data_IF_830176733242
#
_entry.id   IF_830176733242
#
_cell.length_a   1.000
_cell.length_b   1.000
_cell.length_c   1.000
_cell.angle_alpha   90.00
_cell.angle_beta   90.00
_cell.angle_gamma   90.00
#
_symmetry.space_group_name_H-M   'P 1'
#
loop_
_entity.id
_entity.type
_entity.pdbx_description
1 polymer ?
#
# COMPACT_ATOMS: atom_id res chain seq x y z
N UNK A 1 -11.89 -10.23 -32.09
CA UNK A 1 -12.78 -10.18 -30.37
C UNK A 1 -11.82 -9.42 -29.77
N UNK A 2 -12.53 -7.86 -29.87
CA UNK A 2 -11.69 -6.20 -29.10
C UNK A 2 -12.24 -6.22 -27.51
N UNK A 3 -11.54 -6.45 -26.68
CA UNK A 3 -11.71 -6.11 -25.42
C UNK A 3 -12.17 -4.83 -25.12
N UNK A 4 -13.23 -4.45 -24.91
CA UNK A 4 -13.80 -2.77 -24.83
C UNK A 4 -12.81 -2.79 -23.14
N UNK A 5 -12.12 -1.70 -23.15
CA UNK A 5 -11.64 -0.76 -22.12
C UNK A 5 -13.01 -0.34 -21.66
N UNK A 6 -13.08 -1.19 -20.21
CA UNK A 6 -14.17 -0.41 -19.33
C UNK A 6 -13.25 1.01 -18.60
N UNK A 7 -13.99 1.87 -19.13
CA UNK A 7 -13.73 3.25 -18.68
C UNK A 7 -14.47 2.98 -17.07
N UNK A 8 -13.66 3.27 -16.23
CA UNK A 8 -14.61 3.37 -14.88
C UNK A 8 -14.61 4.83 -14.42
N UNK A 9 -15.91 5.48 -14.48
CA UNK A 9 -16.01 7.24 -13.89
C UNK A 9 -16.07 7.10 -12.28
N UNK A 10 -15.01 7.52 -11.40
CA UNK A 10 -14.56 7.35 -10.29
C UNK A 10 -15.18 9.09 -9.78
N UNK A 11 -15.46 9.92 -10.20
CA UNK A 11 -16.18 11.17 -9.96
C UNK A 11 -17.49 10.96 -9.23
N UNK A 12 -18.00 9.75 -8.70
CA UNK A 12 -19.13 9.49 -7.99
C UNK A 12 -18.53 9.06 -6.82
N UNK A 13 -17.29 8.57 -6.80
CA UNK A 13 -16.49 8.39 -4.97
C UNK A 13 -16.54 9.03 -4.15
N UNK A 14 -17.41 9.09 -2.87
CA UNK A 14 -17.20 9.96 -1.84
C UNK A 14 -15.64 10.06 -1.47
N UNK A 15 -15.31 11.62 -0.97
CA UNK A 15 -13.99 12.06 -0.65
C UNK A 15 -13.72 11.67 1.24
N UNK A 16 -14.89 11.26 1.81
CA UNK A 16 -15.19 11.07 2.50
C UNK A 16 -15.20 9.78 3.09
N UNK A 17 -13.96 9.28 3.80
CA UNK A 17 -13.26 8.20 4.59
C UNK A 17 -14.13 8.13 5.99
N UNK A 18 -15.28 7.37 6.23
CA UNK A 18 -15.56 7.30 7.77
C UNK A 18 -14.73 5.64 8.32
N UNK A 19 -14.19 6.15 9.25
CA UNK A 19 -13.66 4.67 10.38
C UNK A 19 -15.33 4.18 10.38
N UNK A 20 -15.00 2.64 10.31
CA UNK A 20 -15.92 1.38 11.14
C UNK A 20 -16.35 1.71 12.35
N UNK A 21 -17.56 1.85 12.83
CA UNK A 21 -17.95 2.69 13.96
C UNK A 21 -17.42 1.38 15.20
N UNK A 22 -16.45 2.16 16.19
CA UNK A 22 -15.51 1.63 16.95
C UNK A 22 -14.56 0.91 16.83
N UNK A 23 -13.78 1.30 15.33
CA UNK A 23 -12.49 0.84 14.90
C UNK A 23 -11.66 1.92 15.41
N UNK A 24 -10.46 1.19 15.98
CA UNK A 24 -9.25 2.36 16.55
C UNK A 24 -8.76 2.96 15.57
N UNK A 25 -8.13 4.24 16.26
CA UNK A 25 -7.59 5.63 15.25
C UNK A 25 -6.31 4.74 14.30
N UNK A 26 -6.50 5.44 12.78
CA UNK A 26 -5.14 4.48 12.29
C UNK A 26 -4.03 5.34 12.52
N UNK A 27 -3.00 4.74 12.37
CA UNK A 27 -1.24 5.09 13.13
C UNK A 27 -0.80 5.93 11.87
N UNK A 28 -0.17 7.21 12.03
CA UNK A 28 0.79 7.76 10.87
C UNK A 28 2.13 7.83 11.28
N UNK A 29 3.11 7.09 10.17
CA UNK A 29 4.08 7.20 10.13
C UNK A 29 4.70 8.39 9.37
N UNK A 30 5.72 8.92 9.65
CA UNK A 30 6.91 9.48 8.43
C UNK A 30 8.46 9.22 8.63
N UNK A 31 8.87 8.52 7.84
CA UNK A 31 10.23 9.01 7.47
C UNK A 31 10.84 9.55 6.67
N UNK A 32 11.77 10.74 7.39
CA UNK A 32 12.45 11.47 7.28
C UNK A 32 13.35 11.33 6.22
N UNK A 33 14.15 10.29 5.98
CA UNK A 33 15.02 9.66 5.11
C UNK A 33 14.99 8.35 4.32
N UNK A 34 15.41 8.13 3.68
CA UNK A 34 15.23 7.18 2.27
C UNK A 34 15.06 5.85 3.14
N UNK A 35 14.61 4.87 2.86
CA UNK A 35 14.25 3.66 3.31
C UNK A 35 14.75 2.33 2.91
N UNK A 36 15.41 1.67 3.14
CA UNK A 36 15.57 0.59 1.88
C UNK A 36 14.53 -0.16 1.39
N UNK A 37 14.65 -1.03 0.55
CA UNK A 37 13.32 -1.69 -0.20
C UNK A 37 12.94 -2.76 0.80
N UNK A 38 14.22 -3.49 1.19
CA UNK A 38 13.88 -4.61 1.78
C UNK A 38 13.38 -4.63 3.46
N UNK A 39 14.22 -3.54 4.05
CA UNK A 39 13.51 -3.03 5.15
C UNK A 39 12.31 -2.59 5.29
N UNK A 40 11.41 -1.91 4.35
CA UNK A 40 9.89 -1.20 4.22
C UNK A 40 9.11 -3.04 3.81
N UNK A 41 9.83 -3.50 3.45
CA UNK A 41 9.11 -5.02 3.09
C UNK A 41 9.15 -5.66 4.23
N UNK A 42 9.98 -5.85 4.86
CA UNK A 42 9.97 -6.67 6.79
C UNK A 42 9.09 -5.63 7.75
N UNK A 43 9.22 -4.77 7.95
CA UNK A 43 8.21 -4.08 8.24
C UNK A 43 6.85 -3.93 8.47
N UNK A 44 6.80 -3.68 7.01
CA UNK A 44 5.30 -4.40 6.41
C UNK A 44 4.60 -5.40 6.99
N UNK A 45 5.06 -6.96 6.45
CA UNK A 45 5.35 -7.87 6.63
C UNK A 45 4.69 -8.10 8.38
N UNK A 46 5.75 -7.68 9.06
CA UNK A 46 5.70 -7.64 10.72
C UNK A 46 4.44 -6.75 10.79
N UNK A 47 4.56 -5.78 10.48
CA UNK A 47 3.11 -4.44 10.74
C UNK A 47 1.51 -5.68 10.45
N UNK A 48 1.21 -5.83 9.07
CA UNK A 48 0.08 -7.15 8.73
C UNK A 48 0.03 -8.39 9.64
N UNK A 49 1.13 -9.11 10.37
CA UNK A 49 1.20 -9.90 11.11
C UNK A 49 0.42 -9.64 12.28
N UNK A 50 1.00 -8.63 13.17
CA UNK A 50 0.68 -7.78 14.55
C UNK A 50 -0.97 -7.36 13.87
N UNK A 51 -1.37 -6.48 12.95
CA UNK A 51 -2.83 -5.96 12.78
C UNK A 51 -3.97 -7.61 12.79
N UNK A 52 -3.20 -8.27 11.87
CA UNK A 52 -4.07 -9.96 12.03
C UNK A 52 -4.09 -10.72 13.05
N UNK A 53 -3.30 -10.33 14.29
CA UNK A 53 -3.45 -10.92 15.55
C UNK A 53 -4.13 -9.95 16.57
N UNK A 54 -4.46 -8.84 16.14
CA UNK A 54 -5.04 -7.71 16.53
C UNK A 54 -4.33 -7.05 17.81
N UNK A 55 -2.81 -6.86 17.52
CA UNK A 55 -2.15 -6.36 18.47
C UNK A 55 -1.58 -5.38 18.04
N UNK A 56 -1.83 -4.72 17.12
CA UNK A 56 -1.12 -3.32 16.26
C UNK A 56 -2.44 -3.08 15.30
N UNK A 57 -2.62 -1.71 15.02
CA UNK A 57 -3.70 -0.98 14.53
C UNK A 57 -2.95 -1.01 13.10
N UNK A 58 -4.14 -0.61 12.14
CA UNK A 58 -3.77 -0.08 10.79
C UNK A 58 -2.87 1.19 10.74
N UNK A 59 -2.24 1.18 9.95
CA UNK A 59 -1.00 2.22 9.43
C UNK A 59 -1.08 2.82 8.47
N UNK A 60 -0.75 4.19 7.95
CA UNK A 60 -0.18 4.76 6.77
C UNK A 60 1.07 5.16 7.06
N UNK A 61 2.22 4.83 6.53
CA UNK A 61 3.44 5.31 6.33
C UNK A 61 3.88 5.75 5.02
N UNK A 62 4.51 6.67 5.65
CA UNK A 62 5.16 7.83 4.15
C UNK A 62 6.22 7.54 4.32
N UNK A 63 6.92 6.78 3.23
CA UNK A 63 8.74 7.12 3.20
C UNK A 63 9.03 7.20 1.76
N UNK A 64 10.21 6.97 1.43
CA UNK A 64 11.00 7.01 0.03
C UNK A 64 11.99 5.71 -0.06
N UNK A 65 12.10 5.95 -1.06
CA UNK A 65 12.96 4.66 -1.45
C UNK A 65 14.24 4.78 -2.16
N UNK A 66 15.62 4.68 -1.69
CA UNK A 66 16.80 4.91 -3.15
C UNK A 66 16.18 4.34 -4.30
N UNK A 67 16.66 4.72 -5.65
CA UNK A 67 16.54 4.41 -6.55
C UNK A 67 16.48 2.94 -6.62
N UNK A 68 15.51 2.10 -7.61
CA UNK A 68 14.96 0.92 -7.60
C UNK A 68 14.30 1.11 -8.73
N UNK A 69 14.24 -0.65 -9.43
CA UNK A 69 12.88 -1.13 -10.24
C UNK A 69 12.35 -2.32 -9.89
N UNK A 70 10.45 -1.93 -9.36
CA UNK A 70 10.01 -3.16 -8.83
C UNK A 70 9.20 -3.87 -10.48
N UNK A 71 9.12 -4.79 -10.45
CA UNK A 71 8.30 -5.82 -10.74
C UNK A 71 7.08 -6.01 -10.44
N UNK A 72 6.12 -5.75 -10.53
CA UNK A 72 4.78 -5.89 -10.30
C UNK A 72 4.22 -7.25 -10.94
N UNK A 73 3.41 -8.25 -10.07
CA UNK A 73 2.64 -9.37 -10.68
C UNK A 73 2.69 -9.74 -12.24
N UNK A 74 1.98 -8.71 -13.21
CA UNK A 74 1.77 -8.80 -14.59
C UNK A 74 3.03 -8.04 -15.05
N UNK A 75 4.04 -7.98 -14.78
CA UNK A 75 5.93 -7.43 -15.55
C UNK A 75 6.13 -8.46 -16.37
N UNK A 76 6.49 -8.14 -17.51
CA UNK A 76 7.02 -9.62 -18.42
C UNK A 76 8.20 -9.13 -18.44
N UNK A 77 9.19 -10.18 -18.33
CA UNK A 77 10.45 -10.29 -18.40
C UNK A 77 10.53 -10.13 -20.36
N UNK A 78 11.50 -9.52 -20.34
CA UNK A 78 11.85 -9.26 -21.89
C UNK A 78 13.02 -9.81 -22.03
N UNK A 79 13.34 -10.89 -22.41
CA UNK A 79 14.47 -12.02 -22.86
C UNK A 79 14.55 -11.59 -23.95
N UNK A 80 16.04 -10.94 -24.77
CA UNK A 80 16.60 -10.42 -25.34
C UNK A 80 16.74 -11.77 -26.71
#
# INVERSE_FOLDING_TARGET
MTSKLKYIDHSHLSNHFKTAHQASPVEWKISDNLVEYPEALRYMQERVENISAKIAHEQVWLLEHPSLYTAGTSAKKKIY
#
